data_IF_681441641118
#
_entry.id   IF_681441641118
#
_cell.length_a   1.000
_cell.length_b   1.000
_cell.length_c   1.000
_cell.angle_alpha   90.00
_cell.angle_beta   90.00
_cell.angle_gamma   90.00
#
_symmetry.space_group_name_H-M   'P 1'
#
loop_
_entity.id
_entity.type
_entity.pdbx_description
1 polymer ?
#
# COMPACT_ATOMS: atom_id res chain seq x y z
N UNK A 1 -70.83 -18.10 -0.97
CA UNK A 1 -70.15 -17.03 -0.32
C UNK A 1 -68.66 -17.19 0.17
N UNK A 2 -67.40 -16.95 -0.83
CA UNK A 2 -66.50 -17.32 -0.01
C UNK A 2 -66.28 -15.80 0.80
N UNK A 3 -65.85 -16.04 2.14
CA UNK A 3 -65.44 -14.86 3.21
C UNK A 3 -63.51 -14.33 2.61
N UNK A 4 -63.61 -13.25 1.83
CA UNK A 4 -62.58 -12.71 1.90
C UNK A 4 -61.52 -12.68 3.05
N UNK A 5 -60.43 -12.83 3.30
CA UNK A 5 -59.84 -12.87 4.71
C UNK A 5 -59.53 -11.03 5.14
N UNK A 6 -59.74 -10.91 5.99
CA UNK A 6 -59.78 -9.52 6.84
C UNK A 6 -58.35 -9.08 6.22
N UNK A 7 -58.04 -8.56 5.39
CA UNK A 7 -56.24 -7.00 5.52
C UNK A 7 -56.21 -7.10 7.09
N UNK A 8 -54.75 -7.13 7.35
CA UNK A 8 -54.46 -7.18 8.93
C UNK A 8 -53.79 -6.04 8.22
N UNK A 9 -54.65 -4.91 9.17
CA UNK A 9 -54.50 -3.59 8.96
C UNK A 9 -52.44 -3.46 10.10
N UNK A 10 -51.65 -2.81 9.44
CA UNK A 10 -50.30 -2.79 10.71
C UNK A 10 -50.69 -1.37 11.61
N UNK A 11 -50.07 -1.82 12.72
CA UNK A 11 -49.98 -0.84 14.05
C UNK A 11 -49.28 0.35 13.55
N UNK A 12 -49.80 1.22 14.35
CA UNK A 12 -49.12 3.01 14.22
C UNK A 12 -47.58 2.58 14.66
N UNK A 13 -47.67 1.84 16.06
CA UNK A 13 -46.22 1.66 16.32
C UNK A 13 -45.26 0.62 15.65
N UNK A 14 -46.07 -0.34 15.24
CA UNK A 14 -45.07 -1.74 14.46
C UNK A 14 -44.41 -0.89 13.31
N UNK A 15 -44.84 0.04 12.42
CA UNK A 15 -44.30 0.90 11.53
C UNK A 15 -43.41 2.31 12.12
N UNK A 16 -43.44 2.98 13.33
CA UNK A 16 -42.34 3.23 13.61
C UNK A 16 -41.54 2.41 13.81
N UNK A 17 -41.78 1.68 15.20
CA UNK A 17 -40.81 0.86 15.26
C UNK A 17 -39.72 0.28 14.28
N UNK A 18 -40.60 -0.06 13.13
CA UNK A 18 -39.73 -0.54 11.65
C UNK A 18 -38.93 0.48 11.41
N UNK A 19 -39.39 1.61 11.06
CA UNK A 19 -38.70 3.24 10.45
C UNK A 19 -37.47 2.67 11.42
N UNK A 20 -37.77 3.01 12.82
CA UNK A 20 -36.78 3.24 13.99
C UNK A 20 -35.30 2.34 13.73
N UNK A 21 -35.39 1.42 13.60
CA UNK A 21 -34.48 0.06 13.10
C UNK A 21 -34.30 -0.16 11.99
N UNK A 22 -34.89 0.26 11.01
CA UNK A 22 -34.12 0.20 9.62
C UNK A 22 -33.47 1.85 9.48
N UNK A 23 -33.74 2.96 10.22
CA UNK A 23 -32.85 4.09 10.31
C UNK A 23 -31.64 3.99 11.10
N UNK A 24 -31.23 2.70 12.25
CA UNK A 24 -30.41 2.29 12.87
C UNK A 24 -29.33 1.89 12.35
N UNK A 25 -30.07 0.37 11.22
CA UNK A 25 -28.95 -0.17 10.74
C UNK A 25 -28.41 0.30 9.62
N UNK A 26 -29.10 1.57 8.79
CA UNK A 26 -28.51 2.10 7.88
C UNK A 26 -27.72 3.44 8.35
N UNK A 27 -27.88 3.99 9.46
CA UNK A 27 -26.81 4.60 10.31
C UNK A 27 -25.31 4.30 10.71
N UNK A 28 -25.60 3.24 10.91
CA UNK A 28 -24.63 1.89 11.38
C UNK A 28 -23.83 1.63 10.11
N UNK A 29 -24.32 1.30 9.66
CA UNK A 29 -23.64 0.61 7.84
C UNK A 29 -23.16 1.50 7.33
N UNK A 30 -23.81 3.18 7.34
CA UNK A 30 -23.46 4.55 6.65
C UNK A 30 -21.80 4.50 7.40
N UNK A 31 -21.79 4.82 8.86
CA UNK A 31 -20.44 4.90 9.69
C UNK A 31 -19.26 4.01 9.51
N UNK A 32 -19.36 2.92 9.02
CA UNK A 32 -18.55 1.83 8.43
C UNK A 32 -17.56 1.74 6.82
N UNK A 33 -18.60 2.94 6.47
CA UNK A 33 -17.72 3.25 4.83
C UNK A 33 -16.63 4.04 5.05
N UNK A 34 -16.40 5.04 5.40
CA UNK A 34 -14.97 5.66 5.77
C UNK A 34 -13.78 4.68 6.30
N UNK A 35 -13.89 3.52 6.97
CA UNK A 35 -13.54 2.61 7.37
C UNK A 35 -12.78 2.01 6.61
N UNK A 36 -13.68 1.25 5.64
CA UNK A 36 -13.46 0.29 4.63
C UNK A 36 -12.90 0.69 3.53
N UNK A 37 -13.23 2.20 3.18
CA UNK A 37 -12.31 2.76 2.54
C UNK A 37 -10.99 2.97 2.30
N UNK A 38 -10.41 3.31 3.55
CA UNK A 38 -8.85 3.87 4.33
C UNK A 38 -8.52 2.35 4.42
N UNK A 39 -9.04 1.41 5.04
CA UNK A 39 -8.30 0.15 4.77
C UNK A 39 -8.05 -0.37 3.20
N UNK A 40 -8.56 -0.56 2.66
CA UNK A 40 -8.76 -0.70 1.12
C UNK A 40 -7.82 0.10 0.46
N UNK A 41 -7.64 1.45 1.16
CA UNK A 41 -6.31 2.41 0.15
C UNK A 41 -5.06 2.21 0.76
N UNK A 42 -5.13 1.41 2.02
CA UNK A 42 -3.88 1.31 2.47
C UNK A 42 -3.58 -0.23 2.17
N UNK A 43 -4.74 -1.21 2.10
CA UNK A 43 -3.59 -2.12 1.25
C UNK A 43 -3.24 -2.67 0.00
N UNK A 44 -3.86 -1.57 -0.68
CA UNK A 44 -3.37 -1.36 -2.12
C UNK A 44 -2.06 -0.54 -2.34
N UNK A 45 -1.83 0.39 -1.18
CA UNK A 45 -0.44 1.11 -0.99
C UNK A 45 0.31 0.11 -0.76
N UNK A 46 0.06 -0.80 -0.02
CA UNK A 46 0.96 -1.96 0.56
C UNK A 46 1.43 -2.85 -0.55
N UNK A 47 0.44 -3.33 -1.14
CA UNK A 47 0.67 -4.39 -2.18
C UNK A 47 1.27 -3.83 -3.71
N UNK A 48 0.97 -2.45 -4.24
CA UNK A 48 2.09 -1.89 -4.78
C UNK A 48 3.19 -1.63 -4.54
N UNK A 49 3.65 -1.38 -3.31
CA UNK A 49 4.56 -0.84 -2.71
C UNK A 49 5.41 -2.51 -2.48
N UNK A 50 5.12 -3.49 -2.29
CA UNK A 50 5.86 -4.79 -2.37
C UNK A 50 6.12 -5.41 -3.30
N UNK A 51 5.44 -4.91 -4.68
CA UNK A 51 5.62 -4.92 -6.18
C UNK A 51 6.72 -4.20 -6.61
N UNK A 52 6.18 -3.25 -5.99
CA UNK A 52 8.15 -2.10 -6.65
C UNK A 52 9.52 -2.66 -5.93
N UNK A 53 9.23 -3.18 -4.43
CA UNK A 53 10.73 -3.53 -3.85
C UNK A 53 10.94 -5.31 -4.99
N UNK A 54 9.80 -5.78 -5.00
CA UNK A 54 10.07 -6.90 -5.71
C UNK A 54 10.88 -6.54 -7.30
N UNK A 55 9.86 -5.82 -7.98
CA UNK A 55 10.83 -5.42 -9.01
C UNK A 55 12.70 -4.87 -9.39
N UNK A 56 12.97 -4.33 -7.96
CA UNK A 56 14.17 -3.13 -7.70
C UNK A 56 14.92 -4.66 -7.69
N UNK A 57 14.66 -5.48 -6.66
CA UNK A 57 15.40 -6.85 -6.33
C UNK A 57 15.41 -7.77 -7.59
N UNK A 58 14.74 -7.96 -8.23
CA UNK A 58 14.82 -8.48 -9.75
C UNK A 58 15.84 -8.41 -10.93
N UNK A 59 15.42 -6.57 -10.47
CA UNK A 59 17.10 -5.77 -11.16
C UNK A 59 18.17 -5.65 -11.04
N UNK A 60 18.35 -6.13 -9.45
CA UNK A 60 19.45 -6.21 -8.97
C UNK A 60 20.11 -7.73 -9.18
N UNK A 61 18.98 -9.02 -8.63
CA UNK A 61 19.59 -10.04 -9.00
C UNK A 61 19.63 -10.49 -10.29
N UNK A 62 19.46 -9.50 -11.49
CA UNK A 62 19.51 -10.18 -12.55
C UNK A 62 20.81 -9.46 -13.03
N UNK A 63 21.69 -8.69 -12.30
CA UNK A 63 22.55 -7.32 -12.94
C UNK A 63 23.67 -8.23 -11.96
N UNK A 64 24.92 -8.56 -13.53
CA UNK A 64 25.84 -9.27 -13.03
C UNK A 64 26.92 -7.87 -13.23
N UNK A 65 26.83 -6.87 -13.73
CA UNK A 65 27.83 -5.57 -13.37
C UNK A 65 27.53 -4.82 -12.01
N UNK A 66 28.45 -3.84 -11.63
CA UNK A 66 28.28 -3.28 -10.93
C UNK A 66 26.89 -2.00 -10.33
N UNK A 67 26.52 -1.92 -11.66
CA UNK A 67 25.27 -1.35 -11.37
C UNK A 67 23.94 -1.69 -12.52
N UNK A 68 22.94 -1.79 -11.69
CA UNK A 68 21.83 -2.35 -12.18
C UNK A 68 21.29 -1.21 -13.52
N UNK A 69 21.03 -1.83 -14.50
CA UNK A 69 20.37 -1.12 -15.79
C UNK A 69 19.04 -0.63 -15.74
N UNK A 70 18.00 -1.17 -14.75
CA UNK A 70 16.76 -0.36 -14.92
C UNK A 70 16.53 0.81 -14.08
N UNK A 71 16.81 0.58 -13.12
CA UNK A 71 17.17 1.91 -11.96
C UNK A 71 18.42 2.19 -11.41
N UNK A 72 19.41 1.73 -12.09
CA UNK A 72 20.94 2.56 -11.98
C UNK A 72 21.55 2.51 -10.82
N UNK A 73 21.15 1.57 -9.85
CA UNK A 73 21.46 1.13 -8.72
C UNK A 73 22.81 0.68 -8.51
N UNK A 74 24.19 1.58 -7.73
CA UNK A 74 25.30 1.25 -7.93
C UNK A 74 25.35 0.03 -6.69
N UNK A 75 25.63 -1.13 -6.61
CA UNK A 75 25.77 -2.16 -5.15
C UNK A 75 27.28 -1.61 -4.71
N UNK A 76 26.80 -1.21 -3.10
CA UNK A 76 27.38 -0.73 -2.03
C UNK A 76 27.27 1.05 -1.74
N UNK A 77 26.74 1.67 -2.72
CA UNK A 77 26.51 2.78 -2.91
C UNK A 77 24.85 2.98 -2.29
N UNK A 78 24.30 3.37 -1.27
CA UNK A 78 22.28 3.81 -1.30
C UNK A 78 22.01 4.58 -2.04
N UNK A 79 20.93 4.54 -2.64
CA UNK A 79 20.20 5.39 -3.42
C UNK A 79 18.78 5.24 -2.99
N UNK A 80 18.29 6.79 -3.85
CA UNK A 80 16.81 6.92 -3.17
C UNK A 80 16.11 6.44 -4.75
N UNK A 81 14.83 6.31 -4.82
CA UNK A 81 14.14 5.90 -6.31
C UNK A 81 12.66 6.59 -6.07
N UNK A 82 12.11 6.91 -6.48
CA UNK A 82 10.68 7.46 -6.91
C UNK A 82 9.93 6.74 -7.91
N UNK A 83 8.90 6.21 -6.87
CA UNK A 83 7.71 5.73 -8.47
C UNK A 83 6.61 6.22 -8.13
N UNK A 84 5.35 6.19 -9.27
CA UNK A 84 4.09 6.82 -9.01
C UNK A 84 2.96 6.17 -8.49
N UNK A 85 1.80 6.26 -8.89
CA UNK A 85 0.51 5.47 -8.02
C UNK A 85 0.63 4.11 -9.24
N UNK A 86 0.99 4.63 -10.61
CA UNK A 86 0.80 2.97 -11.35
C UNK A 86 2.16 2.20 -11.02
N UNK A 87 3.21 2.05 -10.25
CA UNK A 87 4.38 1.66 -9.72
C UNK A 87 5.62 2.40 -10.98
N UNK A 88 5.36 3.16 -11.87
CA UNK A 88 6.26 3.61 -12.88
C UNK A 88 7.52 4.10 -12.17
N UNK A 89 9.00 4.06 -12.78
CA UNK A 89 9.98 4.98 -12.21
C UNK A 89 9.87 5.78 -12.47
N UNK A 90 10.41 7.13 -12.02
CA UNK A 90 11.04 8.42 -11.91
C UNK A 90 12.29 8.96 -11.73
N UNK A 91 13.04 9.59 -12.28
CA UNK A 91 14.15 9.89 -11.49
C UNK A 91 14.46 10.75 -10.34
N UNK A 92 13.39 11.45 -10.43
CA UNK A 92 13.21 12.72 -9.31
C UNK A 92 11.74 12.87 -8.74
N UNK A 93 11.70 13.43 -7.06
CA UNK A 93 10.63 13.32 -6.89
C UNK A 93 10.26 14.41 -7.43
N UNK A 94 8.60 14.17 -8.27
CA UNK A 94 7.63 14.18 -8.88
C UNK A 94 6.55 14.78 -8.26
N UNK A 95 5.53 16.04 -8.73
CA UNK A 95 4.23 16.15 -8.71
C UNK A 95 3.57 14.24 -8.67
N UNK A 96 3.55 13.84 -9.21
CA UNK A 96 3.01 12.49 -9.34
C UNK A 96 3.90 11.35 -8.52
N UNK A 97 4.76 11.44 -7.52
CA UNK A 97 5.37 10.31 -7.21
C UNK A 97 4.29 10.27 -5.76
N UNK A 98 4.35 8.88 -5.92
CA UNK A 98 3.56 8.47 -4.54
C UNK A 98 4.31 7.48 -3.47
N UNK A 99 5.38 7.04 -4.18
CA UNK A 99 6.61 5.81 -3.45
C UNK A 99 7.60 6.69 -3.22
N UNK A 100 8.32 6.20 -2.55
CA UNK A 100 9.76 6.76 -2.40
C UNK A 100 10.65 5.58 -1.85
N UNK A 101 11.60 4.91 -2.45
CA UNK A 101 12.37 3.51 -2.24
C UNK A 101 13.73 4.01 -2.10
N UNK A 102 13.86 3.36 -0.40
CA UNK A 102 15.54 3.55 -0.20
C UNK A 102 16.09 2.21 -0.75
N UNK A 103 17.16 2.02 -0.87
CA UNK A 103 18.31 1.30 -1.12
C UNK A 103 19.53 1.39 -0.55
N UNK A 104 19.94 0.62 0.59
CA UNK A 104 20.85 1.00 1.58
C UNK A 104 21.58 -0.71 1.68
N UNK A 105 22.97 -0.57 1.46
CA UNK A 105 23.52 -1.72 1.62
C UNK A 105 24.41 -1.94 3.00
N UNK A 106 23.95 -2.21 4.25
CA UNK A 106 24.51 -3.03 4.97
C UNK A 106 25.76 -3.42 5.32
N UNK A 107 27.14 -3.10 5.62
CA UNK A 107 28.81 -3.82 5.34
C UNK A 107 28.02 -5.14 5.86
N UNK A 108 28.34 -6.27 4.79
CA UNK A 108 29.18 -7.60 5.37
C UNK A 108 30.55 -8.32 5.24
N UNK A 109 30.58 -9.12 6.47
CA UNK A 109 31.65 -9.39 6.72
C UNK A 109 32.62 -10.22 5.87
N UNK A 110 31.79 -11.21 5.09
CA UNK A 110 32.07 -12.03 4.21
C UNK A 110 31.23 -12.61 2.85
N UNK A 111 31.97 -11.57 1.68
CA UNK A 111 31.36 -12.30 0.78
C UNK A 111 30.35 -12.29 -0.40
N UNK A 112 28.93 -11.88 1.14
CA UNK A 112 28.09 -11.58 0.29
C UNK A 112 27.38 -10.31 0.42
N UNK A 113 26.52 -9.47 -0.45
CA UNK A 113 26.55 -8.62 -0.43
C UNK A 113 24.96 -8.02 -0.34
N UNK A 114 24.57 -7.46 1.03
CA UNK A 114 23.40 -7.37 1.67
C UNK A 114 22.79 -6.16 1.12
N UNK A 115 21.30 -6.04 0.84
CA UNK A 115 20.77 -4.97 0.76
C UNK A 115 19.40 -4.74 1.29
N UNK A 116 18.94 -3.78 2.20
CA UNK A 116 18.08 -3.28 2.31
C UNK A 116 17.19 -2.12 1.42
N UNK A 117 16.17 -2.41 1.29
CA UNK A 117 15.33 -2.15 0.37
C UNK A 117 13.68 -1.36 1.19
N UNK A 118 13.26 -0.39 1.35
CA UNK A 118 12.59 0.13 1.83
C UNK A 118 11.30 1.11 1.69
N UNK A 119 10.72 0.50 0.75
CA UNK A 119 9.51 1.43 0.67
C UNK A 119 8.60 2.20 1.45
N UNK A 120 8.49 3.53 1.20
CA UNK A 120 7.44 4.38 1.92
C UNK A 120 6.76 5.15 1.22
N UNK A 121 5.26 5.63 1.78
CA UNK A 121 4.31 6.23 0.94
C UNK A 121 4.18 7.61 2.29
N UNK A 122 3.40 8.65 1.48
CA UNK A 122 3.43 9.37 0.18
C UNK A 122 4.90 9.34 0.06
N UNK A 123 5.93 9.83 -1.02
CA UNK A 123 6.86 10.34 -1.43
C UNK A 123 7.68 11.38 -1.22
N UNK A 124 6.85 12.30 -1.00
CA UNK A 124 7.29 13.66 -0.18
C UNK A 124 7.68 13.55 1.04
N UNK A 125 6.97 12.50 2.05
CA UNK A 125 7.68 12.34 3.35
C UNK A 125 8.70 11.59 3.75
N UNK A 126 9.15 12.15 3.50
CA UNK A 126 10.80 12.02 3.83
C UNK A 126 10.98 10.82 5.30
N UNK A 127 11.50 9.84 5.49
CA UNK A 127 11.74 9.00 6.58
C UNK A 127 12.54 9.53 7.50
N UNK A 128 13.82 10.04 7.59
CA UNK A 128 14.68 10.60 8.02
C UNK A 128 14.04 12.07 8.54
N UNK A 129 12.89 12.86 8.47
CA UNK A 129 12.64 13.84 8.99
C UNK A 129 10.80 13.87 9.05
N UNK A 130 9.98 12.91 8.85
CA UNK A 130 8.47 13.03 8.55
C UNK A 130 8.60 11.51 8.45
N UNK A 131 7.46 11.18 9.29
CA UNK A 131 6.99 9.92 9.32
C UNK A 131 5.94 9.56 8.63
N UNK A 132 5.79 8.33 7.48
CA UNK A 132 5.16 8.21 6.51
C UNK A 132 4.41 7.38 6.57
N UNK A 133 2.87 7.62 5.92
CA UNK A 133 1.62 7.21 6.25
C UNK A 133 1.68 5.11 6.47
N UNK A 134 2.93 4.73 5.77
CA UNK A 134 2.87 3.40 5.40
C UNK A 134 4.73 3.38 4.64
N UNK A 135 4.72 2.20 4.82
CA UNK A 135 5.92 1.66 4.71
C UNK A 135 5.98 0.02 4.46
N UNK A 136 7.01 -0.59 3.17
CA UNK A 136 7.10 -2.03 3.36
C UNK A 136 9.08 -2.23 2.84
N UNK A 137 9.19 -2.90 3.55
CA UNK A 137 10.71 -3.26 3.85
C UNK A 137 11.04 -4.38 3.53
N UNK A 138 12.21 -4.64 3.14
CA UNK A 138 12.62 -6.14 2.34
C UNK A 138 14.29 -6.11 2.25
N UNK A 139 14.44 -7.13 3.35
CA UNK A 139 15.99 -7.17 3.37
C UNK A 139 15.97 -8.49 2.29
N UNK A 140 17.27 -8.11 1.77
CA UNK A 140 17.79 -9.82 0.25
C UNK A 140 19.65 -9.50 0.64
N UNK A 141 20.02 -10.91 0.05
CA UNK A 141 21.40 -11.14 0.20
C UNK A 141 21.58 -11.49 -1.46
N UNK A 142 22.82 -10.86 -1.76
CA UNK A 142 23.09 -10.93 -3.18
C UNK A 142 24.52 -11.69 -2.87
N UNK A 143 24.73 -12.91 -3.65
CA UNK A 143 26.15 -13.44 -4.29
C UNK A 143 26.77 -12.89 -5.54
N UNK A 144 27.62 -12.23 -5.16
CA UNK A 144 28.30 -11.21 -6.35
C UNK A 144 30.03 -12.26 -6.07
N UNK A 145 30.39 -12.86 -7.09
CA UNK A 145 31.60 -13.13 -7.49
C UNK A 145 32.41 -12.27 -7.83
#
# INVERSE_FOLDING_TARGET
>A
MRKLPAAAAFSLVEVTLAIGIAAFCLITVCALVPVAVLANRNATSQTAATNIIASVTADMRATTASTSPQYNITFGTPKTLFFDGAGQFTTSLGANSRYRVSVTFPSSPSGLSYADIKATWPAPADPATTTPSGSAEMFTAFKRN
#
